data_IF_419299012445
#
_entry.id   IF_419299012445
#
_cell.length_a   1.000
_cell.length_b   1.000
_cell.length_c   1.000
_cell.angle_alpha   90.00
_cell.angle_beta   90.00
_cell.angle_gamma   90.00
#
_symmetry.space_group_name_H-M   'P 1'
#
loop_
_entity.id
_entity.type
_entity.pdbx_description
1 polymer ?
#
# COMPACT_ATOMS: atom_id res chain seq x y z
N UNK A 1 3.71 9.05 -22.34
CA UNK A 1 4.10 9.92 -21.40
C UNK A 1 4.54 8.90 -20.00
N UNK A 2 5.63 9.48 -19.44
CA UNK A 2 5.70 8.39 -18.22
C UNK A 2 5.02 9.07 -16.97
N UNK A 3 4.26 8.71 -16.24
CA UNK A 3 3.45 9.66 -14.60
C UNK A 3 4.67 9.16 -13.85
N UNK A 4 5.48 10.65 -13.30
CA UNK A 4 6.76 10.81 -12.28
C UNK A 4 6.09 11.25 -11.52
N UNK A 5 6.05 10.52 -9.98
CA UNK A 5 5.98 11.40 -8.36
C UNK A 5 7.37 11.11 -8.27
N UNK A 6 7.42 12.60 -7.08
CA UNK A 6 8.50 12.64 -5.92
C UNK A 6 8.33 11.50 -5.42
N UNK A 7 10.23 11.34 -4.87
CA UNK A 7 10.02 10.18 -3.86
C UNK A 7 9.00 10.97 -2.35
N UNK A 8 9.32 12.35 -2.33
CA UNK A 8 9.09 12.81 -1.28
C UNK A 8 8.00 12.56 -1.10
N UNK A 9 6.68 12.42 -2.12
CA UNK A 9 5.19 12.44 -2.01
C UNK A 9 4.74 10.92 -1.67
N UNK A 10 5.67 9.93 -2.51
CA UNK A 10 5.78 8.54 -1.93
C UNK A 10 5.91 8.33 -0.50
N UNK A 11 6.78 8.84 0.05
CA UNK A 11 6.85 8.38 1.67
C UNK A 11 6.18 8.92 2.53
N UNK A 12 5.47 9.82 2.01
CA UNK A 12 3.86 10.13 2.63
C UNK A 12 3.04 8.61 3.30
N UNK A 13 2.78 8.52 2.29
CA UNK A 13 2.13 6.70 1.92
C UNK A 13 2.64 5.93 3.05
N UNK A 14 3.83 5.85 3.71
CA UNK A 14 4.26 4.77 4.88
C UNK A 14 3.96 4.78 5.70
N UNK A 15 3.70 5.70 6.86
CA UNK A 15 3.18 6.08 7.99
C UNK A 15 1.42 5.63 7.91
N UNK A 16 0.50 6.09 6.73
CA UNK A 16 -0.52 6.32 6.39
C UNK A 16 -0.54 4.08 6.49
N UNK A 17 0.15 3.73 5.45
CA UNK A 17 0.08 2.45 5.21
C UNK A 17 0.16 1.35 6.52
N UNK A 18 0.90 1.68 7.33
CA UNK A 18 1.84 1.10 8.63
C UNK A 18 0.39 1.20 9.15
N UNK A 19 0.13 2.30 9.94
CA UNK A 19 -0.98 2.78 10.88
C UNK A 19 -2.48 1.74 10.46
N UNK A 20 -2.88 1.86 9.23
CA UNK A 20 -3.64 1.47 8.93
C UNK A 20 -3.62 0.17 9.20
N UNK A 21 -2.73 -0.63 8.56
CA UNK A 21 -2.37 -2.04 8.28
C UNK A 21 -2.38 -2.79 10.09
N UNK A 22 -1.68 -2.01 10.87
CA UNK A 22 -1.72 -2.53 12.41
C UNK A 22 -3.13 -2.33 12.79
N UNK A 23 -3.72 -1.29 12.71
CA UNK A 23 -5.21 -1.19 13.30
C UNK A 23 -6.44 -2.51 12.72
N UNK A 24 -6.12 -2.65 11.28
CA UNK A 24 -6.37 -3.53 11.05
C UNK A 24 -6.26 -5.17 11.64
N UNK A 25 -4.67 -5.15 12.09
CA UNK A 25 -3.88 -6.85 12.60
C UNK A 25 -4.73 -6.92 13.98
N UNK A 26 -4.53 -5.47 14.52
CA UNK A 26 -4.92 -5.76 16.12
C UNK A 26 -6.15 -5.66 16.56
N UNK A 27 -6.81 -5.19 15.73
CA UNK A 27 -8.73 -5.44 15.72
C UNK A 27 -9.06 -7.12 15.53
N UNK A 28 -8.44 -7.92 15.03
CA UNK A 28 -8.97 -8.86 14.97
C UNK A 28 -7.98 -10.29 15.66
N UNK A 29 -7.12 -9.79 16.06
CA UNK A 29 -6.17 -10.33 17.16
C UNK A 29 -5.53 -10.13 18.19
N UNK A 30 -5.75 -10.93 19.29
CA UNK A 30 -4.91 -10.35 20.57
C UNK A 30 -3.23 -10.40 21.10
N UNK A 31 -3.53 -11.55 19.98
CA UNK A 31 -2.14 -12.26 19.93
C UNK A 31 -0.98 -11.44 18.87
N UNK A 32 0.23 -10.39 19.63
CA UNK A 32 1.19 -10.06 18.68
C UNK A 32 1.56 -10.40 17.48
N UNK A 33 1.96 -12.08 17.17
CA UNK A 33 2.80 -12.48 16.08
C UNK A 33 1.58 -12.68 15.31
N UNK A 34 0.38 -12.54 15.52
CA UNK A 34 -0.61 -13.01 14.08
C UNK A 34 -1.30 -11.80 13.86
N UNK A 35 -1.20 -10.32 14.92
CA UNK A 35 -1.32 -9.20 14.26
C UNK A 35 -0.60 -8.75 13.57
N UNK A 36 1.30 -8.74 13.26
CA UNK A 36 1.90 -8.65 12.69
C UNK A 36 1.84 -9.22 11.25
N UNK A 37 1.40 -10.58 11.15
CA UNK A 37 1.30 -11.31 9.89
C UNK A 37 0.09 -10.70 9.40
N UNK A 38 -0.79 -10.59 9.92
CA UNK A 38 -1.96 -9.55 9.09
C UNK A 38 -1.53 -8.47 9.09
N UNK A 39 -0.95 -7.90 9.73
CA UNK A 39 -0.78 -6.13 9.46
C UNK A 39 0.59 -6.20 8.04
N UNK A 40 1.29 -7.29 7.80
CA UNK A 40 2.14 -6.93 6.92
C UNK A 40 1.46 -7.81 5.54
N UNK A 41 0.69 -8.99 5.96
CA UNK A 41 -0.62 -9.27 4.77
C UNK A 41 -1.44 -8.14 4.19
N UNK A 42 -1.76 -7.23 5.33
CA UNK A 42 -2.42 -6.26 4.10
C UNK A 42 -2.04 -4.85 3.84
N UNK A 43 -0.72 -4.66 4.21
CA UNK A 43 0.08 -3.94 3.79
C UNK A 43 0.27 -4.55 2.26
N UNK A 44 0.80 -5.57 2.41
CA UNK A 44 1.06 -5.99 0.85
C UNK A 44 -0.08 -5.85 -0.06
N UNK A 45 -1.32 -6.43 0.42
CA UNK A 45 -2.36 -6.29 -0.06
C UNK A 45 -2.73 -4.80 -1.09
N UNK A 46 -2.71 -3.62 0.25
CA UNK A 46 -2.82 -2.75 -0.45
C UNK A 46 -1.87 -1.84 -1.34
N UNK A 47 -0.79 -2.19 -1.02
CA UNK A 47 0.30 -1.55 -2.23
C UNK A 47 0.44 -2.53 -3.28
N UNK A 48 0.01 -3.38 -3.26
CA UNK A 48 -0.03 -4.54 -5.11
C UNK A 48 -1.80 -3.46 -5.75
N UNK A 49 -2.22 -3.65 -4.39
CA UNK A 49 -3.54 -2.81 -5.47
C UNK A 49 -3.40 -1.28 -6.02
N UNK A 50 -2.66 -0.65 -5.16
CA UNK A 50 -2.34 0.74 -5.79
C UNK A 50 -1.39 0.54 -6.63
N UNK A 51 -0.10 -0.03 -6.68
CA UNK A 51 0.42 -0.62 -8.04
C UNK A 51 -0.29 -0.95 -8.94
N UNK A 52 -1.48 -1.81 -9.20
CA UNK A 52 -1.96 -2.11 -10.21
C UNK A 52 -2.64 -1.00 -10.66
N UNK A 53 -3.23 -0.47 -10.28
CA UNK A 53 -3.85 1.07 -10.45
C UNK A 53 -2.77 2.26 -11.68
N UNK A 54 -1.35 2.08 -10.62
CA UNK A 54 -0.58 2.96 -11.46
C UNK A 54 0.32 2.46 -12.43
N UNK A 55 0.30 1.20 -12.55
CA UNK A 55 0.64 0.20 -14.02
C UNK A 55 -0.83 0.53 -15.47
N UNK A 56 -1.88 0.14 -14.68
CA UNK A 56 -3.25 0.66 -15.49
C UNK A 56 -3.25 2.16 -16.04
N UNK A 57 -2.74 2.75 -14.86
CA UNK A 57 -2.98 4.61 -15.30
C UNK A 57 -1.54 4.72 -16.39
N UNK A 58 -0.66 4.01 -15.89
CA UNK A 58 0.88 4.14 -17.12
C UNK A 58 0.88 3.94 -18.36
N UNK A 59 0.12 2.16 -18.29
CA UNK A 59 -0.71 1.55 -19.78
C UNK A 59 -1.28 2.71 -20.55
N UNK A 60 -2.29 3.02 -20.05
CA UNK A 60 -3.54 4.33 -20.69
C UNK A 60 -2.53 5.63 -21.11
N UNK A 61 -1.39 6.07 -20.42
CA UNK A 61 -1.06 7.25 -20.93
C UNK A 61 0.33 6.59 -21.69
N UNK A 62 0.77 5.77 -22.18
CA UNK A 62 1.12 5.34 -23.22
C UNK A 62 0.41 5.29 -24.99
N UNK A 63 -0.56 5.00 -24.61
CA UNK A 63 -1.45 4.45 -25.27
C UNK A 63 -2.23 6.24 -26.10
N UNK A 64 -2.78 6.94 -25.12
CA UNK A 64 -2.87 8.75 -25.58
C UNK A 64 -1.85 9.06 -25.49
#
# INVERSE_FOLDING_TARGET
MTIHMSIGYLLLYLPLLVTVSLVIGASRHEQNPLILDQAVRTAVWISSFMLGIYLVLQIVSWLV
#
